data_IF_075778059951
#
_entry.id   IF_075778059951
#
_cell.length_a   1.000
_cell.length_b   1.000
_cell.length_c   1.000
_cell.angle_alpha   90.00
_cell.angle_beta   90.00
_cell.angle_gamma   90.00
#
_symmetry.space_group_name_H-M   'P 1'
#
loop_
_entity.id
_entity.type
_entity.pdbx_description
1 polymer ?
#
# COMPACT_ATOMS: atom_id res chain seq x y z
N UNK A 1 -14.44 -15.57 3.30
CA UNK A 1 -13.21 -15.69 3.26
C UNK A 1 -12.77 -14.61 3.16
N UNK A 2 -12.21 -13.66 4.10
CA UNK A 2 -11.69 -12.67 4.08
C UNK A 2 -9.82 -12.55 4.33
N UNK A 3 -9.22 -12.24 3.44
CA UNK A 3 -7.81 -11.87 3.22
C UNK A 3 -7.19 -10.29 3.38
N UNK A 4 -7.88 -10.22 4.87
CA UNK A 4 -6.77 -9.05 5.34
C UNK A 4 -5.30 -9.69 5.57
N UNK A 5 -4.83 -9.46 4.76
CA UNK A 5 -3.28 -10.16 4.94
C UNK A 5 -2.18 -9.61 5.35
N UNK A 6 -1.24 -10.29 5.57
CA UNK A 6 0.01 -8.91 6.12
C UNK A 6 0.04 -7.62 4.73
N UNK A 7 0.53 -6.57 4.85
CA UNK A 7 1.19 -5.60 4.11
C UNK A 7 2.19 -6.39 3.48
N UNK A 8 1.56 -6.74 1.82
CA UNK A 8 2.06 -6.90 0.67
C UNK A 8 3.64 -6.37 0.74
N UNK A 9 3.87 -5.17 1.12
CA UNK A 9 5.12 -4.47 1.48
C UNK A 9 6.35 -5.01 2.46
N UNK A 10 6.37 -4.88 3.56
CA UNK A 10 6.95 -5.81 4.24
C UNK A 10 6.39 -7.33 5.06
N UNK A 11 5.51 -7.85 4.44
CA UNK A 11 4.82 -8.35 5.10
C UNK A 11 4.82 -9.01 6.40
N UNK A 12 4.75 -8.00 7.40
CA UNK A 12 5.55 -8.12 8.65
C UNK A 12 3.74 -7.36 9.82
N UNK A 13 3.03 -6.14 9.17
CA UNK A 13 2.35 -5.68 9.73
C UNK A 13 0.29 -5.74 9.25
N UNK A 14 0.09 -6.18 9.51
CA UNK A 14 -1.63 -6.33 9.10
C UNK A 14 -1.93 -5.26 8.24
N UNK A 15 -2.29 -5.30 6.52
CA UNK A 15 -2.62 -4.78 5.53
C UNK A 15 -4.28 -4.17 6.00
N UNK A 16 -3.95 -2.82 6.54
CA UNK A 16 -5.10 -2.17 6.52
C UNK A 16 -5.90 -0.76 5.46
N UNK A 17 -4.69 -0.30 4.55
CA UNK A 17 -5.34 0.43 3.56
C UNK A 17 -4.99 0.04 2.22
N UNK A 18 -5.72 -0.12 1.26
CA UNK A 18 -5.48 -0.63 -0.28
C UNK A 18 -5.02 0.47 -1.26
N UNK A 19 -3.98 0.12 -1.91
CA UNK A 19 -3.84 0.86 -2.82
C UNK A 19 -4.93 1.15 -3.87
N UNK A 20 -5.08 2.26 -4.67
CA UNK A 20 -6.04 2.66 -5.61
C UNK A 20 -5.22 2.74 -7.17
N UNK A 21 -4.32 2.44 -6.91
CA UNK A 21 -3.58 1.92 -8.44
C UNK A 21 -3.32 0.66 -8.67
N UNK A 22 -2.45 -0.45 -7.58
CA UNK A 22 -2.15 -1.18 -8.20
C UNK A 22 -3.26 -2.86 -7.24
N UNK A 23 -4.30 -2.22 -5.99
CA UNK A 23 -4.96 -2.91 -5.48
C UNK A 23 -4.42 -3.85 -4.47
N UNK A 24 -3.24 -3.04 -4.23
CA UNK A 24 -2.41 -4.28 -2.70
C UNK A 24 -3.15 -3.75 -1.72
N UNK A 25 -2.47 -4.63 -0.52
CA UNK A 25 -3.36 -4.73 0.75
C UNK A 25 -1.75 -4.08 1.61
N UNK A 26 -1.62 -2.67 2.25
CA UNK A 26 -0.56 -2.17 2.67
C UNK A 26 -0.81 -1.87 4.23
N UNK A 27 0.06 -1.87 5.29
CA UNK A 27 -0.30 -1.06 6.51
C UNK A 27 0.13 0.76 6.15
N UNK A 28 -0.25 1.06 7.02
CA UNK A 28 -0.42 2.88 7.40
C UNK A 28 0.91 2.96 6.91
N UNK A 29 2.25 2.31 7.20
CA UNK A 29 3.32 2.98 6.96
C UNK A 29 3.90 3.00 5.32
N UNK A 30 3.51 2.10 4.06
CA UNK A 30 3.87 1.63 3.25
C UNK A 30 2.57 2.45 2.41
N UNK A 31 1.28 3.25 2.92
CA UNK A 31 0.67 3.85 2.56
C UNK A 31 1.01 5.17 2.80
N UNK A 32 1.04 6.02 1.22
CA UNK A 32 1.14 7.41 1.03
C UNK A 32 -0.55 8.06 0.91
N UNK A 33 -0.68 8.53 1.74
CA UNK A 33 -1.99 9.37 2.04
C UNK A 33 -2.32 10.47 1.58
N UNK A 34 -1.15 10.53 1.44
CA UNK A 34 -1.12 12.19 0.44
C UNK A 34 -1.65 11.76 -1.27
N UNK A 35 -1.14 11.11 -1.64
CA UNK A 35 -1.69 10.31 -2.89
C UNK A 35 -2.82 9.39 -3.40
N UNK A 36 -3.09 8.97 -2.22
CA UNK A 36 -4.02 7.53 -1.49
C UNK A 36 -3.46 6.65 -2.49
N UNK A 37 -1.76 6.14 -2.59
CA UNK A 37 -1.44 5.01 -3.51
C UNK A 37 -0.20 3.94 -2.32
N UNK A 38 0.27 2.91 -2.53
CA UNK A 38 1.34 2.41 -1.98
C UNK A 38 2.88 3.43 -2.06
N UNK A 39 3.51 3.13 -1.57
CA UNK A 39 4.84 3.90 -1.25
C UNK A 39 5.45 3.13 -3.04
N UNK A 40 5.65 2.47 -3.64
CA UNK A 40 5.95 1.75 -5.03
C UNK A 40 5.10 2.28 -5.85
N UNK A 41 4.15 2.52 -5.73
CA UNK A 41 3.35 3.31 -7.14
C UNK A 41 3.32 5.20 -6.34
N UNK A 42 3.24 5.71 -5.43
CA UNK A 42 3.41 7.10 -5.28
C UNK A 42 5.17 7.29 -5.79
N UNK A 43 5.84 6.43 -5.63
CA UNK A 43 7.46 6.49 -6.29
C UNK A 43 7.49 7.01 -7.85
N UNK A 44 6.91 5.75 -8.28
CA UNK A 44 6.69 5.87 -9.51
C UNK A 44 5.95 7.51 -10.09
N UNK A 45 4.93 7.87 -9.56
CA UNK A 45 4.49 8.97 -10.01
C UNK A 45 5.14 10.52 -9.52
N UNK A 46 6.23 10.08 -8.49
CA UNK A 46 6.94 11.51 -8.40
C UNK A 46 8.18 11.86 -8.88
N UNK A 47 8.52 10.50 -9.74
CA UNK A 47 9.49 10.93 -10.30
C UNK A 47 9.93 11.40 -12.00
N UNK A 48 9.49 12.57 -12.42
CA UNK A 48 9.12 13.04 -13.22
C UNK A 48 9.84 14.67 -13.09
#
# INVERSE_FOLDING_TARGET
MSIHGLCQVCESMAAEQQCQQCGALVCHTHYDEETGLCINCASAVGSR
#
